data_IF_462792945012
#
_entry.id   IF_462792945012
#
_cell.length_a   1.000
_cell.length_b   1.000
_cell.length_c   1.000
_cell.angle_alpha   90.00
_cell.angle_beta   90.00
_cell.angle_gamma   90.00
#
_symmetry.space_group_name_H-M   'P 1'
#
loop_
_entity.id
_entity.type
_entity.pdbx_description
1 polymer ?
#
# COMPACT_ATOMS: atom_id res chain seq x y z
N UNK A 1 -3.72 -25.71 16.57
CA UNK A 1 -2.36 -24.69 15.30
C UNK A 1 -2.27 -23.14 15.54
N UNK A 2 -1.16 -22.92 16.48
CA UNK A 2 -0.42 -21.24 16.53
C UNK A 2 -0.87 -20.73 15.61
N UNK A 3 -1.61 -19.83 15.19
CA UNK A 3 -1.84 -18.66 13.91
C UNK A 3 -0.46 -17.70 14.52
N UNK A 4 0.47 -17.64 13.24
CA UNK A 4 1.41 -16.40 13.17
C UNK A 4 0.64 -14.88 12.71
N UNK A 5 0.53 -13.91 13.84
CA UNK A 5 0.02 -12.65 13.75
C UNK A 5 0.95 -11.76 13.58
N UNK A 6 0.72 -10.83 12.49
CA UNK A 6 1.64 -9.66 12.27
C UNK A 6 0.92 -8.35 12.80
N UNK A 7 2.01 -7.22 13.29
CA UNK A 7 0.73 -6.15 13.33
C UNK A 7 2.34 -5.05 13.39
N UNK A 8 1.69 -4.19 12.43
CA UNK A 8 2.13 -3.19 11.97
C UNK A 8 2.25 -2.35 12.87
N UNK A 9 3.27 -1.27 13.11
CA UNK A 9 3.85 0.02 13.39
C UNK A 9 4.84 0.80 13.11
N UNK A 10 5.25 1.73 13.48
CA UNK A 10 5.64 3.17 12.98
C UNK A 10 7.05 2.83 13.89
N UNK A 11 8.59 3.21 13.43
CA UNK A 11 9.45 3.07 13.78
C UNK A 11 10.11 4.72 13.99
N UNK A 12 10.05 5.10 15.53
CA UNK A 12 10.35 6.53 15.84
C UNK A 12 11.59 6.13 16.62
N UNK A 13 12.37 6.75 17.29
CA UNK A 13 13.28 7.06 18.05
C UNK A 13 13.62 5.55 19.05
N UNK A 14 14.07 5.45 18.33
CA UNK A 14 14.63 3.66 18.12
C UNK A 14 13.50 2.99 18.89
N UNK A 15 12.37 3.03 18.75
CA UNK A 15 10.95 2.06 19.20
C UNK A 15 10.36 2.10 18.13
N UNK A 16 9.17 0.66 18.22
CA UNK A 16 8.66 0.46 17.39
C UNK A 16 6.98 1.05 18.02
N UNK A 17 6.19 1.94 17.76
CA UNK A 17 5.18 2.02 18.16
C UNK A 17 4.03 1.57 17.17
N UNK A 18 3.53 0.44 17.97
CA UNK A 18 2.39 -0.58 17.51
C UNK A 18 1.19 0.37 17.21
N UNK A 19 0.67 0.30 15.93
CA UNK A 19 -0.75 0.84 15.72
C UNK A 19 -2.15 0.10 16.34
N UNK A 20 -1.84 -1.21 16.83
CA UNK A 20 -2.36 -2.16 17.52
C UNK A 20 -1.69 -3.02 18.58
N UNK A 21 -2.13 -2.79 19.73
CA UNK A 21 -1.41 -3.92 20.87
C UNK A 21 -1.61 -4.90 20.39
N UNK A 22 -1.12 -6.43 20.54
CA UNK A 22 -0.73 -7.66 20.71
C UNK A 22 -1.96 -7.99 21.77
N UNK A 23 -2.54 -8.78 21.65
CA UNK A 23 -3.18 -9.69 22.58
C UNK A 23 -3.09 -11.23 23.21
N UNK A 24 -2.97 -11.42 24.15
CA UNK A 24 -2.75 -12.87 24.85
C UNK A 24 -1.45 -12.85 24.44
N UNK A 25 -0.31 -12.39 24.20
CA UNK A 25 0.95 -13.07 23.79
C UNK A 25 1.73 -12.87 24.98
N UNK A 26 2.58 -13.62 25.24
CA UNK A 26 2.91 -14.33 26.78
C UNK A 26 4.46 -13.36 26.68
N UNK A 27 5.02 -13.55 28.08
CA UNK A 27 5.87 -12.43 28.45
C UNK A 27 7.22 -13.20 27.89
N UNK A 28 8.31 -12.27 27.14
CA UNK A 28 9.96 -13.12 26.52
C UNK A 28 9.42 -13.53 25.34
N UNK A 29 8.16 -13.59 24.60
CA UNK A 29 7.51 -14.19 22.98
C UNK A 29 8.90 -13.51 21.99
N UNK A 30 9.82 -14.46 21.45
CA UNK A 30 10.31 -13.98 20.30
C UNK A 30 9.38 -13.45 18.87
N UNK A 31 9.86 -12.48 18.96
CA UNK A 31 10.12 -11.33 17.65
C UNK A 31 10.27 -11.28 16.09
N UNK A 32 9.81 -11.03 15.22
CA UNK A 32 10.48 -10.78 13.82
C UNK A 32 10.56 -9.44 13.64
N UNK A 33 11.38 -8.48 13.31
CA UNK A 33 11.19 -7.12 13.03
C UNK A 33 12.00 -7.14 11.53
N UNK A 34 10.81 -6.35 10.97
CA UNK A 34 11.50 -5.99 9.36
C UNK A 34 10.95 -4.35 9.02
N UNK A 35 12.17 -3.78 8.68
CA UNK A 35 11.97 -2.22 8.17
C UNK A 35 11.54 -2.38 7.16
N UNK A 36 10.32 -1.48 6.31
CA UNK A 36 10.03 -1.45 5.24
C UNK A 36 10.61 -0.16 5.20
N UNK A 37 11.52 -0.21 3.88
CA UNK A 37 11.91 1.57 2.89
C UNK A 37 10.74 1.95 2.70
N UNK A 38 10.42 2.97 2.93
CA UNK A 38 9.47 3.67 1.25
C UNK A 38 10.58 3.80 0.07
N UNK A 39 10.09 2.70 -0.50
CA UNK A 39 10.26 3.45 -1.98
C UNK A 39 9.54 4.40 -2.71
N UNK A 40 9.58 5.60 -2.44
CA UNK A 40 8.74 6.99 -3.50
C UNK A 40 9.40 6.46 -4.77
N UNK A 41 8.83 5.50 -5.13
CA UNK A 41 8.69 5.40 -6.90
C UNK A 41 9.01 6.92 -7.50
N UNK A 42 10.23 7.49 -7.64
CA UNK A 42 10.41 8.50 -9.03
C UNK A 42 9.97 8.32 -9.93
N UNK A 43 9.06 8.55 -10.66
CA UNK A 43 8.47 8.18 -12.10
C UNK A 43 9.33 9.26 -13.08
N UNK A 44 9.73 10.30 -12.52
CA UNK A 44 10.68 11.00 -13.24
C UNK A 44 12.05 10.21 -13.57
N UNK A 45 12.65 9.75 -12.80
CA UNK A 45 13.93 8.79 -12.37
C UNK A 45 13.81 7.48 -13.42
N UNK A 46 12.61 7.67 -13.92
CA UNK A 46 11.78 5.96 -14.45
C UNK A 46 11.84 6.47 -15.85
N UNK A 47 12.32 7.74 -16.25
CA UNK A 47 11.57 8.24 -17.39
C UNK A 47 9.77 8.44 -17.84
N UNK A 48 8.97 8.87 -16.59
CA UNK A 48 8.22 8.98 -16.78
C UNK A 48 7.69 10.33 -16.32
N UNK A 49 8.18 11.19 -17.49
CA UNK A 49 8.08 13.01 -17.50
C UNK A 49 6.58 13.09 -17.34
N UNK A 50 6.02 14.37 -17.60
CA UNK A 50 4.86 14.89 -17.95
C UNK A 50 4.27 14.56 -19.49
N UNK A 51 5.24 14.52 -20.63
CA UNK A 51 4.53 14.47 -22.04
C UNK A 51 4.68 12.87 -22.38
N UNK A 52 5.32 12.15 -21.60
CA UNK A 52 5.51 10.57 -21.55
C UNK A 52 4.05 10.21 -20.85
N UNK A 53 3.84 10.50 -20.03
CA UNK A 53 2.53 10.75 -18.97
C UNK A 53 1.05 10.94 -20.41
N UNK A 54 1.14 12.03 -20.94
CA UNK A 54 0.63 12.18 -21.86
C UNK A 54 0.11 11.50 -22.73
N UNK A 55 1.75 11.10 -23.58
CA UNK A 55 1.37 9.80 -24.43
C UNK A 55 0.95 8.64 -24.56
N UNK A 56 0.94 8.48 -22.93
CA UNK A 56 0.45 7.19 -22.54
C UNK A 56 -0.90 7.02 -22.10
N UNK A 57 -1.27 8.37 -21.65
CA UNK A 57 -2.96 8.71 -21.20
C UNK A 57 -3.28 8.52 -22.98
N UNK A 58 -3.09 8.93 -23.74
CA UNK A 58 -3.62 9.20 -24.97
C UNK A 58 -3.59 7.83 -25.68
N UNK A 59 -2.81 6.39 -25.59
CA UNK A 59 -2.54 5.58 -25.98
C UNK A 59 -3.96 4.94 -25.33
N UNK A 60 -3.92 4.96 -24.18
CA UNK A 60 -5.12 3.69 -23.44
C UNK A 60 -6.24 4.85 -23.05
N UNK A 61 -6.85 5.58 -24.22
CA UNK A 61 -7.93 6.91 -24.76
C UNK A 61 -9.16 5.36 -24.81
N UNK A 62 -9.00 4.27 -25.84
CA UNK A 62 -10.11 3.55 -25.88
C UNK A 62 -10.20 2.91 -24.65
N UNK A 63 -9.87 2.84 -23.42
CA UNK A 63 -10.63 2.19 -22.45
C UNK A 63 -10.91 3.06 -21.53
N UNK A 64 -10.92 4.51 -21.94
CA UNK A 64 -11.15 5.66 -20.84
C UNK A 64 -12.77 5.71 -20.31
N UNK A 65 -14.03 5.37 -20.80
CA UNK A 65 -15.38 5.39 -20.52
C UNK A 65 -15.29 4.26 -19.55
N UNK A 66 -14.86 2.78 -19.73
CA UNK A 66 -15.11 1.81 -18.61
C UNK A 66 -14.49 2.27 -17.24
N UNK A 67 -12.84 2.89 -18.07
CA UNK A 67 -12.25 3.35 -16.58
C UNK A 67 -12.93 4.49 -15.76
N UNK A 68 -13.09 5.34 -16.37
CA UNK A 68 -13.69 6.91 -16.06
C UNK A 68 -15.39 6.25 -15.13
N UNK A 69 -16.03 5.21 -15.37
CA UNK A 69 -17.06 5.14 -14.78
C UNK A 69 -16.83 4.91 -13.24
N UNK A 70 -18.08 5.63 -12.49
CA UNK A 70 -17.55 5.95 -11.08
C UNK A 70 -17.87 4.34 -10.26
N UNK A 71 -18.48 3.55 -11.12
CA UNK A 71 -17.80 1.89 -10.32
C UNK A 71 -16.55 1.44 -10.21
N UNK A 72 -15.70 2.29 -11.15
CA UNK A 72 -13.98 1.74 -10.98
C UNK A 72 -13.16 2.71 -9.97
N UNK A 73 -14.09 3.88 -9.00
CA UNK A 73 -13.72 4.32 -8.22
C UNK A 73 -13.28 3.75 -7.15
N UNK A 74 -13.90 2.66 -6.83
CA UNK A 74 -13.53 1.37 -5.83
C UNK A 74 -12.46 1.07 -6.00
N UNK A 75 -11.50 0.89 -6.55
CA UNK A 75 -10.17 0.76 -6.70
C UNK A 75 -8.45 1.80 -6.54
N UNK A 76 -9.40 3.51 -6.37
CA UNK A 76 -8.86 4.55 -5.59
C UNK A 76 -8.01 4.23 -4.39
N UNK A 77 -9.12 3.70 -3.68
CA UNK A 77 -8.78 2.86 -2.20
C UNK A 77 -9.03 1.50 -1.90
N UNK A 78 -8.33 0.81 -3.16
CA UNK A 78 -8.74 -0.81 -3.13
C UNK A 78 -8.10 -1.70 -1.63
N UNK A 79 -7.67 -0.87 -0.59
CA UNK A 79 -7.58 -1.71 0.51
C UNK A 79 -8.66 -1.30 1.30
N UNK A 80 -9.13 -0.11 1.29
CA UNK A 80 -10.35 0.16 1.89
C UNK A 80 -11.66 -0.75 1.38
N UNK A 81 -11.44 -0.43 0.17
CA UNK A 81 -12.66 -0.97 -0.72
C UNK A 81 -12.58 -2.64 -1.07
N UNK A 82 -11.26 -3.63 -0.29
CA UNK A 82 -11.82 -5.04 -1.29
C UNK A 82 -12.63 -5.78 -0.80
N UNK A 83 -13.40 -5.20 0.23
CA UNK A 83 -14.52 -6.17 0.78
C UNK A 83 -16.01 -5.01 -0.34
N UNK A 84 -15.92 -4.32 -0.97
CA UNK A 84 -17.22 -4.23 -2.32
C UNK A 84 -16.65 -4.60 -3.76
N UNK A 85 -15.74 -5.61 -3.97
CA UNK A 85 -15.02 -5.86 -5.19
C UNK A 85 -15.69 -7.33 -5.10
#
# INVERSE_FOLDING_TARGET
MNALRTYEGIYREGKIELATFPYGVRDATPVLVTFLESSVVSLRERGIGPDEAADLRARLTTFAEDWDNPDMDVYDDYEANQHDL
#
